data_IF_438768647374
#
_entry.id   IF_438768647374
#
_cell.length_a   1.000
_cell.length_b   1.000
_cell.length_c   1.000
_cell.angle_alpha   90.00
_cell.angle_beta   90.00
_cell.angle_gamma   90.00
#
_symmetry.space_group_name_H-M   'P 1'
#
loop_
_entity.id
_entity.type
_entity.pdbx_description
1 polymer ?
#
# COMPACT_ATOMS: atom_id res chain seq x y z
N UNK A 1 1.63 -16.36 -18.27
CA UNK A 1 1.05 -15.81 -16.86
C UNK A 1 0.69 -14.65 -16.42
N UNK A 2 -0.03 -14.41 -16.73
CA UNK A 2 -0.73 -12.72 -16.55
C UNK A 2 -0.50 -12.66 -15.22
N UNK A 3 0.22 -11.32 -14.54
CA UNK A 3 -0.06 -10.58 -13.39
C UNK A 3 -0.62 -9.42 -13.07
N UNK A 4 -1.42 -9.36 -12.25
CA UNK A 4 -1.72 -8.30 -11.91
C UNK A 4 -1.24 -8.11 -10.52
N UNK A 5 -0.46 -6.69 -10.43
CA UNK A 5 0.12 -5.66 -9.12
C UNK A 5 -0.37 -4.61 -9.09
N UNK A 6 -0.41 -4.54 -7.77
CA UNK A 6 -0.35 -3.34 -7.28
C UNK A 6 0.53 -2.73 -5.59
N UNK A 7 0.98 -1.12 -5.38
CA UNK A 7 1.53 -1.01 -4.28
C UNK A 7 0.92 -0.06 -4.15
N UNK A 8 0.79 0.25 -2.48
CA UNK A 8 0.34 1.25 -2.23
C UNK A 8 0.46 1.41 -0.49
N UNK A 9 0.87 2.79 -0.33
CA UNK A 9 1.25 3.20 0.88
C UNK A 9 0.62 3.76 1.87
N UNK A 10 -0.05 3.14 2.85
CA UNK A 10 -1.40 3.88 3.67
C UNK A 10 -1.63 3.64 5.29
N UNK A 11 -2.09 4.89 5.48
CA UNK A 11 -1.99 5.24 7.07
C UNK A 11 -3.32 5.05 7.38
N UNK A 12 -3.87 4.30 8.47
CA UNK A 12 -5.08 4.47 9.09
C UNK A 12 -4.51 4.48 10.30
N UNK A 13 -6.17 5.19 10.87
CA UNK A 13 -5.93 6.03 11.69
C UNK A 13 -7.42 5.76 12.93
N UNK A 14 -7.91 6.11 14.37
CA UNK A 14 -8.86 6.02 14.42
C UNK A 14 -9.57 7.27 14.59
N UNK A 15 -8.97 7.97 15.32
CA UNK A 15 -8.85 9.71 15.95
C UNK A 15 -8.80 10.91 14.48
N UNK A 16 -8.05 10.59 13.62
CA UNK A 16 -7.62 11.63 12.58
C UNK A 16 -8.58 10.95 10.98
N UNK A 17 -8.52 12.08 11.09
CA UNK A 17 -9.56 11.80 9.38
C UNK A 17 -8.63 11.83 7.86
N UNK A 18 -9.07 11.41 6.63
CA UNK A 18 -8.50 11.13 5.80
C UNK A 18 -8.08 12.50 5.30
N UNK A 19 -9.20 13.19 5.45
CA UNK A 19 -9.12 14.86 4.66
C UNK A 19 -8.03 15.73 6.11
N UNK A 20 -7.95 15.47 7.58
CA UNK A 20 -6.96 15.75 8.19
C UNK A 20 -5.55 15.58 7.91
N UNK A 21 -5.44 13.78 7.39
CA UNK A 21 -4.14 13.17 6.98
C UNK A 21 -4.00 14.61 5.55
N UNK A 22 -4.96 14.28 4.62
CA UNK A 22 -3.99 15.47 3.33
C UNK A 22 -3.94 16.66 3.83
N UNK A 23 -4.40 17.71 4.45
CA UNK A 23 -4.14 18.62 5.61
C UNK A 23 -2.74 18.83 5.74
N UNK A 24 -1.88 17.48 6.64
CA UNK A 24 -1.08 17.56 7.43
C UNK A 24 0.29 17.22 6.68
N UNK A 25 0.11 16.32 5.34
CA UNK A 25 0.98 15.89 4.62
C UNK A 25 0.96 17.42 3.03
N UNK A 26 -0.11 17.80 3.22
CA UNK A 26 0.29 18.24 1.47
C UNK A 26 -0.27 17.85 0.73
N UNK A 27 -0.77 16.26 0.49
CA UNK A 27 -0.66 15.48 -0.98
C UNK A 27 -2.05 14.87 -0.50
N UNK A 28 -2.63 14.88 -1.94
CA UNK A 28 -4.24 14.19 -2.43
C UNK A 28 -3.88 12.86 -1.98
N UNK A 29 -4.48 12.06 -1.45
CA UNK A 29 -4.37 10.84 -1.23
C UNK A 29 -4.80 10.01 -3.14
N UNK A 30 -4.53 8.59 -2.88
CA UNK A 30 -5.73 8.07 -4.93
C UNK A 30 -6.63 7.26 -4.25
N UNK A 31 -6.72 6.55 -2.54
CA UNK A 31 -7.80 6.68 -2.55
C UNK A 31 -7.92 6.77 -0.82
N UNK A 32 -9.31 6.93 -0.39
CA UNK A 32 -10.34 6.65 0.85
C UNK A 32 -11.22 5.92 1.11
N UNK A 33 -10.68 5.54 2.23
CA UNK A 33 -11.64 4.10 2.85
C UNK A 33 -12.10 3.89 3.57
N UNK A 34 -13.08 3.90 4.81
CA UNK A 34 -13.63 3.85 6.11
C UNK A 34 -14.10 2.78 6.62
N UNK A 35 -13.28 1.90 7.22
CA UNK A 35 -13.76 0.68 7.77
C UNK A 35 -14.26 0.50 8.67
N UNK A 36 -15.87 0.30 8.85
CA UNK A 36 -16.99 -0.42 9.56
C UNK A 36 -16.72 -1.52 10.38
N UNK A 37 -17.15 -1.34 12.00
CA UNK A 37 -17.32 -2.75 12.77
C UNK A 37 -18.39 -3.38 12.16
N UNK A 38 -18.29 -4.54 12.21
CA UNK A 38 -19.28 -5.69 11.65
C UNK A 38 -19.82 -6.63 13.46
N UNK A 39 -19.78 -5.61 13.67
CA UNK A 39 -20.17 -6.31 15.28
C UNK A 39 -21.53 -5.51 16.15
N UNK A 40 -22.58 -6.40 15.91
CA UNK A 40 -23.94 -5.66 16.42
C UNK A 40 -24.55 -5.43 17.96
N UNK A 41 -24.11 -3.95 17.75
CA UNK A 41 -24.40 -3.20 19.36
C UNK A 41 -23.28 -2.85 20.55
N UNK A 42 -22.89 -1.17 20.91
CA UNK A 42 -23.00 -0.36 19.77
C UNK A 42 -21.49 -0.11 19.44
N UNK A 43 -21.62 -0.48 17.83
CA UNK A 43 -20.28 -0.09 17.18
C UNK A 43 -21.14 1.34 16.50
N UNK A 44 -20.51 2.85 17.37
CA UNK A 44 -20.66 4.34 16.60
C UNK A 44 -19.63 4.99 16.42
N UNK A 45 -18.69 4.40 16.20
CA UNK A 45 -17.41 4.85 15.04
C UNK A 45 -17.02 4.19 13.62
N UNK A 46 -16.14 5.09 13.20
CA UNK A 46 -16.04 4.01 12.21
C UNK A 46 -14.58 3.56 12.67
N UNK A 47 -14.20 2.32 12.45
CA UNK A 47 -13.05 1.45 13.60
C UNK A 47 -11.97 1.97 12.83
N UNK A 48 -11.56 2.42 11.49
CA UNK A 48 -10.47 3.53 10.96
C UNK A 48 -10.84 4.19 9.90
N UNK A 49 -9.83 5.44 9.57
CA UNK A 49 -9.98 5.77 8.17
C UNK A 49 -9.05 5.59 8.40
N UNK A 50 -8.67 5.62 6.45
CA UNK A 50 -7.66 4.43 5.96
C UNK A 50 -7.38 6.09 4.47
N UNK A 51 -6.29 6.25 4.42
CA UNK A 51 -5.53 7.53 3.48
C UNK A 51 -4.44 6.87 2.83
N UNK A 52 -4.72 6.79 1.45
CA UNK A 52 -3.25 5.65 0.50
C UNK A 52 -3.11 6.50 -0.14
N UNK A 53 -2.01 6.07 -0.78
CA UNK A 53 -1.48 6.51 -2.13
C UNK A 53 -0.99 5.05 -3.19
N UNK A 54 -1.32 4.68 -3.88
CA UNK A 54 -1.50 3.69 -5.11
C UNK A 54 -0.69 3.79 -6.24
N UNK A 55 0.47 3.11 -6.35
CA UNK A 55 0.63 2.15 -7.80
C UNK A 55 0.48 1.16 -8.59
N UNK A 56 -0.51 1.46 -9.57
CA UNK A 56 -1.03 -0.31 -10.07
C UNK A 56 -1.17 0.43 -11.78
N UNK A 57 -0.10 0.84 -12.03
CA UNK A 57 0.56 1.16 -13.49
C UNK A 57 1.41 -0.10 -14.12
N UNK A 58 0.55 -0.68 -15.27
CA UNK A 58 0.88 -1.61 -15.91
C UNK A 58 2.24 -1.69 -16.22
N UNK A 59 2.80 -2.68 -16.35
CA UNK A 59 4.35 -2.92 -16.88
C UNK A 59 5.48 -2.65 -15.98
N UNK A 60 5.16 -1.91 -14.79
CA UNK A 60 6.10 -1.91 -14.10
C UNK A 60 6.46 -3.15 -12.98
N UNK A 61 7.81 -3.13 -12.52
CA UNK A 61 7.98 -4.29 -11.52
C UNK A 61 7.60 -3.28 -10.09
N UNK A 62 7.72 -4.85 -9.04
CA UNK A 62 7.27 -4.08 -8.15
C UNK A 62 8.37 -3.11 -7.58
N UNK A 63 9.20 -3.04 -7.63
CA UNK A 63 10.32 -1.95 -7.04
C UNK A 63 10.02 -0.75 -7.56
N UNK A 64 9.84 -0.65 -8.46
CA UNK A 64 9.36 0.54 -9.11
C UNK A 64 8.10 1.27 -8.94
N UNK A 65 7.33 0.05 -9.00
CA UNK A 65 5.75 0.57 -8.35
C UNK A 65 5.92 1.27 -6.85
N UNK A 66 6.65 0.29 -5.87
CA UNK A 66 7.38 1.25 -4.76
C UNK A 66 8.09 2.24 -4.76
N UNK A 67 8.74 2.78 -6.09
CA UNK A 67 9.57 3.96 -5.87
C UNK A 67 8.69 5.05 -6.01
N UNK A 68 7.55 4.62 -7.35
CA UNK A 68 6.55 5.64 -7.69
C UNK A 68 5.46 5.91 -6.32
N UNK A 69 5.36 5.53 -5.50
CA UNK A 69 4.45 5.48 -4.37
C UNK A 69 5.54 6.48 -3.37
N UNK A 70 6.65 5.91 -3.13
CA UNK A 70 7.79 6.73 -2.08
C UNK A 70 7.98 7.87 -2.76
N UNK A 71 8.50 7.96 -4.26
CA UNK A 71 8.80 9.35 -4.59
C UNK A 71 7.73 10.29 -4.02
N UNK A 72 6.45 9.84 -4.68
CA UNK A 72 5.39 10.78 -4.11
C UNK A 72 5.57 11.71 -3.01
N UNK A 73 5.94 10.78 -2.00
CA UNK A 73 5.60 11.00 -0.08
C UNK A 73 7.47 11.63 0.28
N UNK A 74 8.43 11.14 -0.41
CA UNK A 74 9.47 12.03 0.05
C UNK A 74 9.75 13.64 0.31
N UNK A 75 9.10 14.19 -0.52
CA UNK A 75 9.61 15.85 -0.47
C UNK A 75 8.61 16.03 0.56
N UNK A 76 7.61 15.01 1.66
CA UNK A 76 6.90 15.21 3.01
C UNK A 76 7.43 14.25 4.34
N UNK A 77 8.53 13.71 4.14
CA UNK A 77 8.93 12.99 4.98
C UNK A 77 8.71 13.16 6.53
N UNK A 78 9.45 14.50 6.63
CA UNK A 78 9.36 15.37 7.74
C UNK A 78 7.98 15.50 8.72
N UNK A 79 6.90 15.55 7.81
CA UNK A 79 5.06 15.98 8.00
C UNK A 79 4.76 14.23 8.58
N UNK A 80 5.20 13.92 7.50
CA UNK A 80 4.70 12.04 7.53
C UNK A 80 5.20 11.62 8.98
N UNK A 81 6.64 11.72 9.12
CA UNK A 81 6.97 11.35 10.50
C UNK A 81 6.60 11.46 11.67
N UNK A 82 6.59 12.94 11.80
CA UNK A 82 5.62 13.36 12.80
C UNK A 82 4.30 12.91 12.87
N UNK A 83 3.29 12.95 11.80
CA UNK A 83 2.05 12.23 11.92
C UNK A 83 2.06 10.70 12.49
N UNK A 84 3.17 9.73 11.50
CA UNK A 84 3.16 8.38 11.55
C UNK A 84 3.53 8.01 13.74
N UNK A 85 4.02 8.89 13.75
CA UNK A 85 4.96 9.29 15.72
C UNK A 85 4.49 9.28 16.65
N UNK A 86 2.87 10.19 16.34
CA UNK A 86 1.65 10.35 16.89
C UNK A 86 0.57 9.30 16.89
N UNK A 87 0.72 9.08 15.81
CA UNK A 87 -0.70 7.78 15.38
C UNK A 87 0.20 6.56 15.90
N UNK A 88 1.56 6.01 16.10
CA UNK A 88 1.51 5.04 16.72
C UNK A 88 1.50 5.01 18.37
N UNK A 89 1.14 6.16 18.84
CA UNK A 89 0.41 6.37 19.82
C UNK A 89 -1.11 6.41 20.46
N UNK A 90 -1.74 5.93 19.40
CA UNK A 90 -3.09 5.58 19.21
C UNK A 90 -3.49 4.38 19.65
N UNK A 91 -4.52 4.26 20.47
CA UNK A 91 -5.35 3.12 20.90
C UNK A 91 -6.06 2.58 19.73
N UNK A 92 -5.81 1.75 19.84
CA UNK A 92 -6.71 0.77 18.44
C UNK A 92 -5.54 0.31 17.12
N UNK A 93 -7.01 -0.20 15.95
CA UNK A 93 -6.75 -0.24 15.08
C UNK A 93 -5.96 0.58 13.64
N UNK A 94 -4.67 1.25 14.74
CA UNK A 94 -4.38 2.57 13.85
C UNK A 94 -2.70 1.82 12.97
N UNK A 95 -1.61 2.57 12.16
CA UNK A 95 -0.63 2.41 12.07
C UNK A 95 -0.41 2.67 10.13
N UNK A 96 0.77 2.30 9.82
CA UNK A 96 1.36 2.58 8.85
C UNK A 96 1.79 1.81 7.89
N UNK A 97 1.43 1.44 6.67
CA UNK A 97 2.11 0.02 6.13
C UNK A 97 2.10 -0.02 4.58
N UNK A 98 3.03 -0.20 4.01
CA UNK A 98 3.19 -0.38 2.58
C UNK A 98 2.95 -1.83 2.03
N UNK A 99 2.14 -1.88 1.79
CA UNK A 99 1.24 -3.01 1.12
C UNK A 99 1.97 -3.60 -0.81
N UNK A 100 2.21 -4.50 -0.56
CA UNK A 100 2.36 -5.15 -2.07
C UNK A 100 1.55 -6.55 -2.21
N UNK A 101 0.50 -6.25 -3.31
CA UNK A 101 -0.71 -7.32 -3.77
C UNK A 101 -0.35 -7.31 -5.07
N UNK A 102 -0.06 -9.25 -4.97
CA UNK A 102 -0.07 -9.95 -6.41
C UNK A 102 -0.94 -11.51 -6.85
N UNK A 103 -1.60 -10.79 -7.94
CA UNK A 103 -2.42 -11.86 -8.66
C UNK A 103 -1.96 -12.42 -9.62
N UNK A 104 -1.98 -14.39 -9.42
CA UNK A 104 -1.25 -14.81 -10.48
C UNK A 104 -2.23 -15.15 -11.20
N UNK A 105 -2.33 -15.14 -12.50
CA UNK A 105 -3.54 -15.97 -13.26
C UNK A 105 -2.79 -16.88 -14.25
N UNK A 106 -2.68 -18.38 -14.32
CA UNK A 106 -2.21 -19.40 -15.04
C UNK A 106 -3.18 -19.20 -16.73
N UNK A 107 -4.39 -18.68 -16.65
CA UNK A 107 -4.82 -18.96 -17.90
C UNK A 107 -4.42 -17.79 -18.45
N UNK A 108 -4.16 -18.27 -19.98
CA UNK A 108 -4.28 -17.08 -21.23
C UNK A 108 -2.74 -16.63 -21.32
N UNK A 109 -2.17 -17.43 -21.46
CA UNK A 109 -0.58 -16.62 -22.22
C UNK A 109 0.00 -18.31 -22.88
N UNK A 110 -0.30 -17.97 -24.41
CA UNK A 110 0.45 -18.73 -25.52
C UNK A 110 2.56 -18.32 -25.15
N UNK A 111 3.40 -19.10 -24.88
CA UNK A 111 4.43 -18.93 -24.43
C UNK A 111 4.66 -17.48 -25.76
N UNK A 112 5.49 -16.46 -25.33
CA UNK A 112 5.68 -15.46 -25.68
C UNK A 112 7.01 -15.56 -25.74
N UNK A 113 7.80 -15.66 -26.94
CA UNK A 113 9.19 -15.96 -27.07
C UNK A 113 10.30 -14.63 -27.04
N UNK A 114 9.84 -13.82 -26.61
CA UNK A 114 10.56 -12.85 -26.41
C UNK A 114 11.12 -12.62 -25.31
N UNK A 115 12.61 -11.86 -25.14
CA UNK A 115 13.78 -12.28 -24.45
C UNK A 115 13.54 -11.24 -23.50
N UNK A 116 12.71 -10.35 -23.39
CA UNK A 116 12.29 -9.10 -22.75
C UNK A 116 11.06 -9.70 -21.85
N UNK A 117 11.22 -10.33 -21.16
CA UNK A 117 10.47 -10.83 -19.82
C UNK A 117 11.63 -10.29 -18.77
N UNK A 118 11.51 -8.33 -19.00
CA UNK A 118 11.95 -8.07 -17.69
C UNK A 118 10.96 -7.72 -16.58
N UNK A 119 12.11 -8.04 -15.24
CA UNK A 119 11.46 -8.87 -14.00
C UNK A 119 10.75 -8.00 -13.37
N UNK A 120 9.46 -8.44 -14.02
CA UNK A 120 8.73 -7.51 -13.39
C UNK A 120 8.13 -7.98 -11.66
N UNK A 121 8.53 -9.16 -11.45
CA UNK A 121 8.44 -9.33 -10.13
C UNK A 121 9.43 -8.10 -9.16
N UNK A 122 10.20 -7.66 -9.58
CA UNK A 122 10.76 -6.66 -9.13
C UNK A 122 11.19 -6.84 -7.59
N UNK A 123 12.43 -7.84 -6.88
CA UNK A 123 12.47 -8.65 -5.72
C UNK A 123 13.07 -7.94 -4.72
N UNK A 124 13.67 -6.12 -4.93
CA UNK A 124 14.61 -5.87 -4.22
C UNK A 124 14.37 -4.72 -3.48
N UNK A 125 14.10 -4.95 -2.44
CA UNK A 125 14.12 -3.55 -1.92
C UNK A 125 15.92 -2.54 -1.56
N UNK A 126 15.74 -1.27 -1.97
CA UNK A 126 16.95 -0.72 -2.28
C UNK A 126 16.99 0.32 -0.72
N UNK A 127 18.31 0.83 -0.19
CA UNK A 127 18.58 1.61 0.68
C UNK A 127 17.30 2.78 1.23
N UNK A 128 16.86 3.12 0.08
CA UNK A 128 15.81 4.45 1.01
C UNK A 128 14.56 3.93 0.84
N UNK A 129 14.48 2.55 0.04
CA UNK A 129 12.94 2.14 0.58
C UNK A 129 13.28 1.82 2.06
N UNK A 130 14.03 1.15 2.42
CA UNK A 130 14.24 0.89 3.88
C UNK A 130 14.74 2.00 4.74
N UNK A 131 15.19 2.83 4.51
CA UNK A 131 15.23 4.23 5.14
C UNK A 131 13.64 5.19 5.10
N UNK A 132 12.95 4.69 4.24
CA UNK A 132 11.62 4.98 4.22
C UNK A 132 10.84 4.51 5.37
N UNK A 133 10.94 3.17 5.06
CA UNK A 133 10.00 2.17 6.17
C UNK A 133 10.45 2.37 7.58
N UNK A 134 11.67 2.83 7.54
CA UNK A 134 12.25 2.88 9.09
C UNK A 134 11.69 4.20 9.97
N UNK A 135 12.17 5.55 9.07
CA UNK A 135 11.65 6.46 9.05
C UNK A 135 10.25 6.87 9.55
N UNK A 136 9.25 6.14 8.49
CA UNK A 136 8.05 6.42 8.68
C UNK A 136 7.43 5.12 10.02
N UNK A 137 7.80 4.22 10.10
CA UNK A 137 7.10 2.77 11.36
C UNK A 137 6.69 1.99 10.72
N UNK A 138 6.66 2.21 9.24
CA UNK A 138 5.92 1.37 8.24
C UNK A 138 5.82 -0.02 8.35
N UNK A 139 4.94 -0.84 8.58
CA UNK A 139 5.21 -1.99 8.09
C UNK A 139 5.39 -2.49 6.71
N UNK A 140 5.77 -3.48 5.75
CA UNK A 140 5.94 -4.02 4.97
C UNK A 140 5.17 -5.61 5.16
N UNK A 141 4.46 -5.30 3.70
CA UNK A 141 3.21 -6.62 3.86
C UNK A 141 3.08 -6.82 2.53
N UNK A 142 2.96 -8.29 1.90
CA UNK A 142 3.35 -8.78 0.64
C UNK A 142 2.26 -9.79 0.63
N UNK A 143 1.41 -9.79 0.02
CA UNK A 143 0.03 -10.63 -0.58
C UNK A 143 0.72 -11.31 -1.82
N UNK A 144 0.43 -12.34 -1.77
CA UNK A 144 0.34 -13.38 -3.26
C UNK A 144 -0.60 -14.48 -3.16
N UNK A 145 -1.39 -14.26 -4.09
CA UNK A 145 -2.80 -14.52 -4.35
C UNK A 145 -2.24 -15.42 -5.88
N UNK A 146 -3.15 -16.83 -5.71
CA UNK A 146 -3.22 -17.57 -7.01
C UNK A 146 -4.65 -17.96 -7.20
N UNK A 147 -4.46 -16.80 -8.70
CA UNK A 147 -6.07 -16.72 -8.85
C UNK A 147 -6.54 -17.96 -10.13
N UNK A 148 -5.66 -18.99 -10.63
CA UNK A 148 -6.18 -19.96 -10.74
C UNK A 148 -7.64 -20.85 -10.17
N UNK A 149 -8.29 -21.04 -11.11
CA UNK A 149 -9.84 -21.43 -11.04
C UNK A 149 -9.26 -22.87 -10.48
N UNK A 150 -9.88 -23.62 -9.34
CA UNK A 150 -9.79 -24.75 -8.70
C UNK A 150 -10.30 -25.53 -9.41
N UNK A 151 -10.53 -26.75 -10.12
CA UNK A 151 -10.46 -27.58 -11.15
C UNK A 151 -11.63 -28.42 -9.86
N UNK A 152 -13.25 -28.07 -10.14
CA UNK A 152 -13.81 -29.08 -9.40
C UNK A 152 -14.49 -29.92 -10.11
#
# INVERSE_FOLDING_TARGET
MSLTQYVYFAIASVDTTADEITRLLGVEPDEVTVRGSLTASPPVTPFCHCWKIRCCEPGLSVDEQIHQVIGRLRPRMEALTDLTTRLATEEGPGGTILQVERFFNRHDEKPSSSVDDTNLFGRRLDRAVVDFLAATGADLDVGEYDMTPSDD
#
